data_IF_747187145142
#
_entry.id   IF_747187145142
#
_cell.length_a   1.000
_cell.length_b   1.000
_cell.length_c   1.000
_cell.angle_alpha   90.00
_cell.angle_beta   90.00
_cell.angle_gamma   90.00
#
_symmetry.space_group_name_H-M   'P 1'
#
loop_
_entity.id
_entity.type
_entity.pdbx_description
1 polymer ?
#
# COMPACT_ATOMS: atom_id res chain seq x y z
N UNK A 1 -35.98 31.79 38.75
CA UNK A 1 -35.19 32.63 38.19
C UNK A 1 -35.43 33.53 37.28
N UNK A 2 -34.07 34.94 37.37
CA UNK A 2 -35.03 35.95 37.06
C UNK A 2 -35.29 36.58 35.44
N UNK A 3 -35.82 36.86 35.08
CA UNK A 3 -35.97 37.57 33.50
C UNK A 3 -35.08 38.12 32.65
N UNK A 4 -34.05 38.78 33.47
CA UNK A 4 -32.89 39.28 32.96
C UNK A 4 -31.71 38.62 32.43
N UNK A 5 -32.25 36.98 33.10
CA UNK A 5 -30.89 36.33 32.68
C UNK A 5 -30.97 35.87 31.00
N UNK A 6 -32.49 36.27 30.56
CA UNK A 6 -32.88 35.47 29.10
C UNK A 6 -32.52 36.44 28.03
N UNK A 7 -32.87 38.06 28.49
CA UNK A 7 -32.12 39.29 27.22
C UNK A 7 -30.89 39.09 27.38
N UNK A 8 -29.37 39.25 28.02
CA UNK A 8 -28.17 38.48 28.33
C UNK A 8 -27.85 37.58 27.11
N UNK A 9 -28.30 36.25 27.00
CA UNK A 9 -28.06 35.23 26.14
C UNK A 9 -28.75 35.47 24.46
N UNK A 10 -29.78 36.51 24.49
CA UNK A 10 -30.29 36.74 23.01
C UNK A 10 -29.64 38.16 22.23
N UNK A 11 -28.52 39.00 23.42
CA UNK A 11 -28.15 39.80 22.54
C UNK A 11 -26.38 39.54 22.26
N UNK A 12 -26.20 38.41 23.06
CA UNK A 12 -24.97 37.88 22.31
C UNK A 12 -25.07 36.80 20.79
N UNK A 13 -25.57 36.26 20.67
CA UNK A 13 -25.71 35.72 19.68
C UNK A 13 -25.64 36.69 18.29
N UNK A 14 -26.18 38.08 18.53
CA UNK A 14 -26.69 38.74 17.50
C UNK A 14 -25.27 39.52 16.74
N UNK A 15 -24.59 39.68 17.68
CA UNK A 15 -23.01 40.16 17.48
C UNK A 15 -22.08 39.36 16.85
N UNK A 16 -22.29 38.10 17.36
CA UNK A 16 -21.51 36.50 16.52
C UNK A 16 -21.73 36.82 15.16
N UNK A 17 -23.01 36.90 14.73
CA UNK A 17 -23.21 36.57 13.19
C UNK A 17 -22.91 37.97 12.18
N UNK A 18 -22.88 39.22 12.84
CA UNK A 18 -21.74 40.01 12.36
C UNK A 18 -20.30 40.08 12.07
N UNK A 19 -19.60 39.37 12.81
CA UNK A 19 -18.51 39.26 12.40
C UNK A 19 -17.97 38.85 11.74
N UNK A 20 -18.18 37.79 11.30
CA UNK A 20 -18.24 36.34 10.28
C UNK A 20 -18.51 36.93 8.55
N UNK A 21 -19.33 38.08 8.37
CA UNK A 21 -19.17 38.43 6.59
C UNK A 21 -18.80 39.56 6.43
N UNK A 22 -17.84 40.14 7.74
CA UNK A 22 -16.90 41.04 7.28
C UNK A 22 -15.61 40.48 7.25
N UNK A 23 -15.22 39.54 7.44
CA UNK A 23 -13.65 38.59 6.54
C UNK A 23 -13.70 38.26 5.57
N UNK A 24 -15.10 37.79 4.80
CA UNK A 24 -15.30 37.02 3.63
C UNK A 24 -15.04 38.67 2.62
N UNK A 25 -15.24 39.85 3.23
CA UNK A 25 -15.14 40.39 1.71
C UNK A 25 -13.82 41.27 1.87
N UNK A 26 -13.16 41.09 2.63
CA UNK A 26 -11.84 41.96 2.71
C UNK A 26 -10.99 41.19 2.03
N UNK A 27 -10.62 39.77 1.75
CA UNK A 27 -9.93 38.90 0.96
C UNK A 27 -9.91 38.80 -0.23
N UNK A 28 -10.65 39.29 -1.09
CA UNK A 28 -10.85 39.04 -2.78
C UNK A 28 -10.35 40.56 -3.21
N UNK A 29 -9.28 40.92 -3.01
CA UNK A 29 -8.44 41.82 -4.27
C UNK A 29 -7.49 41.96 -4.76
N UNK A 30 -7.38 40.39 -4.75
CA UNK A 30 -5.47 40.29 -5.87
C UNK A 30 -6.16 40.50 -7.59
N UNK A 31 -5.88 41.39 -8.15
CA UNK A 31 -6.14 41.45 -9.75
C UNK A 31 -5.32 40.74 -10.47
N UNK A 32 -5.81 39.80 -10.55
CA UNK A 32 -5.01 38.69 -11.47
C UNK A 32 -5.00 39.08 -13.27
N UNK A 33 -3.72 40.09 -13.46
CA UNK A 33 -3.73 40.83 -14.59
C UNK A 33 -3.99 39.50 -16.13
N UNK A 34 -4.90 39.94 -16.55
CA UNK A 34 -4.69 39.29 -17.72
C UNK A 34 -4.00 39.38 -18.93
N UNK A 35 -3.31 38.16 -19.07
CA UNK A 35 -2.13 38.44 -20.52
C UNK A 35 -3.22 38.13 -21.64
N UNK A 36 -3.41 39.90 -22.17
CA UNK A 36 -3.43 39.48 -23.67
C UNK A 36 -2.52 38.90 -25.16
N UNK A 37 -3.54 38.60 -25.81
CA UNK A 37 -2.54 38.33 -27.03
C UNK A 37 -1.54 39.77 -27.40
N UNK A 38 -0.80 39.33 -28.05
CA UNK A 38 -0.57 40.64 -28.99
C UNK A 38 1.42 40.68 -28.54
N UNK A 39 2.10 39.82 -29.61
CA UNK A 39 3.35 40.59 -29.92
C UNK A 39 4.85 40.43 -29.39
N UNK A 40 5.63 39.27 -29.40
CA UNK A 40 6.85 39.07 -29.33
C UNK A 40 7.81 38.98 -30.48
N UNK A 41 8.11 40.14 -30.64
CA UNK A 41 9.12 40.55 -31.76
C UNK A 41 10.55 39.00 -32.05
N UNK A 42 10.65 39.42 -33.00
CA UNK A 42 11.73 38.37 -33.83
C UNK A 42 13.07 38.97 -33.67
N UNK A 43 13.89 38.66 -32.27
CA UNK A 43 14.99 39.32 -32.71
C UNK A 43 16.32 38.60 -33.07
N UNK A 44 16.69 38.66 -34.86
CA UNK A 44 17.31 38.02 -35.09
C UNK A 44 18.78 38.86 -35.15
N UNK A 45 20.04 37.75 -34.36
CA UNK A 45 21.24 38.44 -34.20
C UNK A 45 21.45 37.85 -35.22
N UNK A 46 22.44 38.29 -36.39
CA UNK A 46 22.93 38.27 -36.98
C UNK A 46 24.73 38.02 -36.92
N UNK A 47 24.74 36.98 -37.13
CA UNK A 47 26.05 36.36 -37.00
C UNK A 47 27.10 35.91 -37.65
N UNK A 48 27.25 36.28 -39.01
CA UNK A 48 27.99 35.65 -40.07
C UNK A 48 28.83 34.76 -39.77
N UNK A 49 29.18 33.56 -40.41
CA UNK A 49 30.43 32.39 -40.52
C UNK A 49 30.51 32.19 -41.88
N UNK A 50 31.18 33.03 -42.73
CA UNK A 50 31.25 32.84 -44.13
C UNK A 50 31.60 30.79 -44.55
N UNK A 51 30.88 30.60 -45.54
CA UNK A 51 31.07 29.24 -46.07
C UNK A 51 30.89 29.09 -47.30
N UNK A 52 32.28 29.56 -48.11
CA UNK A 52 32.75 29.51 -49.31
C UNK A 52 34.12 28.47 -49.09
N UNK A 53 33.23 27.11 -49.81
CA UNK A 53 34.16 25.82 -50.00
C UNK A 53 33.21 25.03 -50.30
N UNK A 54 32.74 24.81 -51.28
CA UNK A 54 32.28 23.47 -51.93
C UNK A 54 33.00 22.41 -52.09
N UNK A 55 33.71 21.00 -51.28
CA UNK A 55 34.25 20.36 -52.18
C UNK A 55 33.76 19.81 -53.13
N UNK A 56 34.94 20.36 -54.39
CA UNK A 56 35.45 19.46 -55.76
C UNK A 56 34.96 18.30 -55.48
N UNK A 57 34.16 17.25 -56.33
CA UNK A 57 33.56 16.06 -56.44
C UNK A 57 35.22 15.25 -56.84
N UNK A 58 34.97 14.04 -56.42
CA UNK A 58 36.60 13.50 -57.50
C UNK A 58 35.96 12.64 -58.56
N UNK A 59 37.10 12.50 -59.79
CA UNK A 59 36.32 12.21 -60.93
C UNK A 59 35.88 10.68 -60.40
N UNK A 60 35.08 10.39 -61.38
CA UNK A 60 34.62 9.42 -61.40
C UNK A 60 35.58 8.14 -62.02
N UNK A 61 35.15 7.39 -60.87
CA UNK A 61 36.17 5.94 -61.48
C UNK A 61 35.64 5.17 -62.78
N UNK A 62 36.41 5.01 -63.28
CA UNK A 62 36.63 3.43 -64.89
C UNK A 62 35.88 2.89 -64.70
N UNK A 63 34.77 2.33 -65.76
CA UNK A 63 33.80 1.33 -65.45
C UNK A 63 34.31 0.60 -65.45
N UNK A 64 33.92 -1.06 -64.36
CA UNK A 64 34.34 -2.39 -64.30
C UNK A 64 34.09 -2.70 -65.62
N UNK A 65 35.15 -3.85 -66.53
CA UNK A 65 35.31 -4.80 -67.23
C UNK A 65 34.20 -5.81 -67.06
N UNK A 66 33.28 -6.06 -68.24
CA UNK A 66 32.46 -6.92 -68.36
C UNK A 66 33.04 -8.33 -67.65
N UNK A 67 32.44 -9.28 -67.28
CA UNK A 67 32.61 -10.62 -66.54
C UNK A 67 32.39 -11.83 -68.07
N UNK A 68 33.09 -12.72 -67.78
CA UNK A 68 33.42 -13.72 -69.08
C UNK A 68 31.86 -14.32 -69.05
N UNK A 69 31.40 -14.31 -69.79
CA UNK A 69 29.76 -14.96 -70.24
C UNK A 69 29.51 -16.58 -70.07
N UNK A 70 30.82 -17.53 -69.47
CA UNK A 70 31.24 -18.72 -69.25
C UNK A 70 30.89 -18.68 -67.74
N UNK A 71 29.91 -19.60 -67.24
CA UNK A 71 29.26 -19.75 -65.99
C UNK A 71 30.43 -20.93 -65.67
N UNK A 72 31.16 -20.76 -64.76
CA UNK A 72 32.05 -22.00 -63.63
C UNK A 72 30.54 -22.38 -63.41
N UNK A 73 30.57 -23.59 -63.62
CA UNK A 73 30.07 -25.04 -62.85
C UNK A 73 30.87 -25.73 -61.76
N UNK A 74 30.07 -25.34 -60.23
CA UNK A 74 30.74 -25.27 -58.66
C UNK A 74 30.55 -26.66 -58.87
N UNK A 75 31.09 -27.65 -58.97
CA UNK A 75 30.85 -29.29 -58.58
C UNK A 75 30.18 -29.17 -56.99
N UNK A 76 29.49 -29.11 -56.61
CA UNK A 76 29.24 -29.34 -55.61
C UNK A 76 28.81 -30.58 -55.29
N UNK A 77 30.29 -30.97 -54.71
CA UNK A 77 30.11 -32.42 -53.65
C UNK A 77 29.03 -32.87 -52.93
N UNK A 78 28.42 -34.27 -52.96
CA UNK A 78 27.04 -34.77 -52.99
C UNK A 78 27.25 -34.93 -51.08
N UNK A 79 28.62 -34.37 -50.40
CA UNK A 79 28.32 -34.91 -49.26
C UNK A 79 28.07 -33.51 -48.40
N UNK A 80 27.65 -32.07 -48.33
CA UNK A 80 26.89 -31.39 -48.06
C UNK A 80 25.61 -31.41 -47.81
N UNK A 81 25.10 -32.43 -48.37
CA UNK A 81 23.86 -32.68 -48.56
C UNK A 81 23.04 -34.00 -47.05
N UNK A 82 23.62 -33.78 -46.61
CA UNK A 82 23.48 -34.58 -45.02
C UNK A 82 22.62 -33.00 -44.11
N UNK A 83 21.71 -32.40 -44.72
CA UNK A 83 21.36 -31.47 -44.12
C UNK A 83 20.31 -32.18 -42.56
N UNK A 84 21.32 -31.70 -41.78
CA UNK A 84 21.03 -31.52 -40.34
C UNK A 84 19.46 -30.97 -40.78
N UNK A 85 18.32 -31.32 -40.11
CA UNK A 85 17.13 -30.87 -39.88
C UNK A 85 17.00 -29.62 -39.15
N UNK A 86 16.86 -28.59 -40.15
CA UNK A 86 16.87 -27.04 -39.09
C UNK A 86 16.13 -27.64 -37.88
N UNK A 87 16.73 -27.48 -36.42
CA UNK A 87 16.49 -27.60 -35.36
C UNK A 87 14.62 -27.43 -35.26
N UNK A 88 13.96 -28.02 -35.07
CA UNK A 88 12.23 -27.78 -34.83
C UNK A 88 12.40 -26.50 -33.77
N UNK A 89 11.90 -25.39 -33.96
CA UNK A 89 11.61 -24.62 -32.98
C UNK A 89 11.04 -25.38 -32.16
N UNK A 90 11.42 -25.65 -31.07
CA UNK A 90 10.26 -26.15 -29.99
C UNK A 90 9.15 -25.06 -29.68
N UNK A 91 8.05 -25.43 -29.93
CA UNK A 91 6.70 -24.76 -29.77
C UNK A 91 7.45 -24.94 -28.02
N UNK A 92 7.74 -23.46 -27.76
CA UNK A 92 8.12 -22.76 -25.92
C UNK A 92 6.69 -22.95 -26.24
N UNK A 93 6.01 -24.03 -25.03
CA UNK A 93 4.66 -23.68 -24.20
C UNK A 93 5.21 -23.26 -23.68
N UNK A 94 4.07 -22.24 -23.95
CA UNK A 94 3.95 -20.69 -22.59
C UNK A 94 3.43 -21.39 -21.59
N UNK A 95 4.58 -21.28 -20.20
CA UNK A 95 4.54 -22.04 -19.27
C UNK A 95 3.53 -21.06 -18.53
N UNK A 96 2.44 -21.49 -18.60
CA UNK A 96 1.38 -20.80 -18.19
C UNK A 96 1.49 -20.67 -16.76
N UNK A 97 1.72 -19.84 -16.23
CA UNK A 97 2.19 -19.66 -14.44
C UNK A 97 0.68 -19.49 -13.87
N UNK A 98 -0.04 -20.50 -13.97
CA UNK A 98 -1.30 -21.12 -13.14
C UNK A 98 -1.00 -21.01 -11.68
N UNK A 99 -1.16 -19.77 -10.86
CA UNK A 99 -1.10 -19.42 -9.78
C UNK A 99 -2.81 -19.32 -9.10
N UNK A 100 -2.27 -20.78 -8.25
CA UNK A 100 -3.81 -21.38 -6.98
C UNK A 100 -3.63 -20.84 -5.62
N UNK A 101 -4.49 -20.34 -5.06
CA UNK A 101 -4.89 -19.65 -3.77
C UNK A 101 -5.92 -19.96 -3.32
N UNK A 102 -5.85 -20.80 -1.94
CA UNK A 102 -6.65 -21.47 -1.13
C UNK A 102 -7.14 -20.51 0.08
N UNK A 103 -8.38 -20.96 0.64
CA UNK A 103 -8.88 -20.06 2.37
C UNK A 103 -9.31 -21.25 3.04
N UNK A 104 -9.18 -21.35 4.20
CA UNK A 104 -9.54 -22.37 5.15
C UNK A 104 -9.79 -21.44 6.43
N UNK A 105 -11.19 -21.58 6.75
CA UNK A 105 -11.44 -20.53 8.21
C UNK A 105 -10.73 -21.31 8.84
N UNK A 106 -10.33 -20.65 10.20
CA UNK A 106 -9.83 -21.33 11.35
C UNK A 106 -10.63 -20.86 12.89
N UNK A 107 -9.98 -21.42 14.13
CA UNK A 107 -10.56 -20.73 14.80
C UNK A 107 -9.96 -19.22 15.29
N UNK A 108 -10.66 -18.66 16.11
CA UNK A 108 -10.64 -17.07 16.55
C UNK A 108 -10.76 -16.02 14.96
N UNK A 109 -11.52 -16.50 14.22
CA UNK A 109 -11.75 -16.34 12.78
C UNK A 109 -11.05 -15.51 12.16
N UNK A 110 -9.91 -16.59 12.18
CA UNK A 110 -8.67 -16.08 11.71
C UNK A 110 -8.70 -17.27 9.80
N UNK A 111 -8.08 -17.27 8.91
CA UNK A 111 -8.37 -17.63 7.66
C UNK A 111 -6.32 -18.08 6.82
N UNK A 112 -6.55 -19.82 7.08
CA UNK A 112 -5.09 -20.28 6.10
C UNK A 112 -5.17 -19.65 4.87
N UNK A 113 -4.27 -19.16 4.57
CA UNK A 113 -4.38 -19.34 2.81
C UNK A 113 -2.97 -19.81 2.34
N UNK A 114 -3.06 -20.58 1.66
CA UNK A 114 -2.19 -21.50 1.00
C UNK A 114 -2.56 -20.80 -0.74
N UNK A 115 -0.74 -20.57 -0.74
CA UNK A 115 -0.58 -19.85 -1.92
C UNK A 115 0.54 -20.88 -2.51
N UNK A 116 0.03 -21.19 -4.18
CA UNK A 116 0.83 -21.77 -5.30
C UNK A 116 1.02 -21.19 -6.46
N UNK A 117 2.46 -20.74 -6.46
CA UNK A 117 2.83 -20.14 -7.82
C UNK A 117 4.25 -20.32 -8.19
N UNK A 118 4.14 -21.31 -9.12
CA UNK A 118 5.56 -22.11 -8.68
C UNK A 118 6.21 -21.70 -10.10
N UNK A 119 6.54 -20.90 -11.20
CA UNK A 119 6.75 -19.90 -11.53
C UNK A 119 7.47 -18.69 -10.91
N UNK A 120 6.66 -18.11 -9.49
CA UNK A 120 6.82 -16.90 -8.67
C UNK A 120 7.53 -17.14 -7.73
N UNK A 121 9.11 -17.72 -7.65
CA UNK A 121 10.00 -18.37 -6.66
C UNK A 121 10.92 -17.17 -6.12
N UNK A 122 10.36 -17.31 -4.41
CA UNK A 122 10.97 -16.09 -3.97
C UNK A 122 10.86 -14.46 -4.40
N UNK A 123 9.34 -14.59 -5.02
CA UNK A 123 8.61 -13.63 -5.37
C UNK A 123 7.90 -12.88 -4.60
N UNK A 124 7.63 -11.19 -4.45
CA UNK A 124 7.01 -10.66 -3.10
C UNK A 124 5.95 -10.45 -4.09
N UNK A 125 4.80 -10.79 -3.12
CA UNK A 125 3.53 -10.46 -3.85
C UNK A 125 2.71 -9.19 -2.79
N UNK A 126 1.91 -8.65 -2.79
CA UNK A 126 0.96 -8.02 -1.83
C UNK A 126 -0.59 -7.99 -1.34
N UNK A 127 -0.78 -8.79 -0.38
CA UNK A 127 -2.12 -9.55 0.08
C UNK A 127 -3.17 -8.33 0.09
N UNK A 128 -4.35 -8.28 -0.30
CA UNK A 128 -5.55 -7.14 0.08
C UNK A 128 -6.52 -7.99 0.35
N UNK A 129 -7.19 -7.28 1.79
CA UNK A 129 -8.46 -7.94 2.34
C UNK A 129 -9.20 -7.11 3.02
N UNK A 130 -10.21 -6.65 2.37
CA UNK A 130 -11.53 -5.45 3.40
C UNK A 130 -10.62 -4.36 4.11
N UNK A 131 -9.50 -3.87 3.40
CA UNK A 131 -8.89 -2.56 3.48
C UNK A 131 -7.64 -3.02 4.04
N UNK A 132 -7.39 -4.55 4.69
CA UNK A 132 -5.95 -4.75 5.24
C UNK A 132 -4.75 -4.60 3.67
N UNK A 133 -4.08 -4.06 3.88
CA UNK A 133 -2.60 -4.64 2.90
C UNK A 133 -1.70 -4.81 3.94
N UNK A 134 -0.76 -6.05 2.91
CA UNK A 134 0.53 -6.03 3.38
C UNK A 134 1.34 -6.75 2.82
N UNK A 135 2.73 -6.99 2.45
CA UNK A 135 3.51 -7.55 1.85
C UNK A 135 4.38 -9.11 1.95
N UNK A 136 4.14 -10.15 1.03
CA UNK A 136 4.83 -11.35 1.64
C UNK A 136 5.50 -11.72 0.65
N UNK A 137 6.08 -12.66 0.75
CA UNK A 137 7.32 -13.46 -0.33
C UNK A 137 6.92 -15.19 -0.54
N UNK A 138 6.93 -15.67 -1.81
CA UNK A 138 6.72 -16.95 -2.03
C UNK A 138 7.96 -17.67 -1.47
N UNK A 139 8.24 -18.63 -1.51
CA UNK A 139 9.21 -19.22 -0.94
C UNK A 139 10.04 -19.94 -2.38
N UNK A 140 11.08 -20.78 -1.89
CA UNK A 140 12.21 -21.47 -2.84
C UNK A 140 11.28 -22.37 -3.89
N UNK A 141 9.93 -22.84 -3.92
CA UNK A 141 9.21 -23.63 -4.86
C UNK A 141 8.01 -22.79 -5.14
N UNK A 142 8.14 -21.08 -4.75
CA UNK A 142 6.71 -20.26 -5.33
C UNK A 142 5.22 -20.84 -4.21
N UNK A 143 5.70 -21.22 -3.24
CA UNK A 143 4.68 -21.34 -1.91
C UNK A 143 4.62 -20.35 -1.33
N UNK A 144 3.29 -20.00 -1.05
CA UNK A 144 3.59 -19.44 0.60
C UNK A 144 2.03 -19.12 1.46
N UNK A 145 2.24 -20.07 2.93
CA UNK A 145 1.05 -20.02 3.93
C UNK A 145 0.91 -18.86 5.08
N UNK A 146 -0.04 -18.16 5.15
CA UNK A 146 -0.61 -17.41 6.06
C UNK A 146 -1.40 -17.79 6.84
N UNK A 147 -1.40 -16.57 8.00
CA UNK A 147 -2.88 -16.94 8.44
C UNK A 147 -3.12 -15.53 9.36
N UNK A 148 -4.39 -15.28 8.41
CA UNK A 148 -4.78 -13.69 8.36
C UNK A 148 -5.70 -13.57 8.85
N UNK A 149 -6.23 -12.71 10.43
CA UNK A 149 -7.21 -12.21 10.10
C UNK A 149 -8.73 -11.89 9.08
N UNK A 150 -9.68 -12.51 9.34
CA UNK A 150 -10.94 -12.07 8.74
C UNK A 150 -11.51 -10.99 8.95
N UNK A 151 -11.86 -10.19 8.46
CA UNK A 151 -12.37 -8.91 8.31
C UNK A 151 -13.53 -8.33 7.44
N UNK A 152 -14.40 -9.24 7.31
CA UNK A 152 -15.37 -9.34 7.27
C UNK A 152 -15.83 -10.83 6.61
N UNK A 153 -17.14 -11.25 7.17
CA UNK A 153 -17.72 -12.78 7.01
C UNK A 153 -17.61 -13.22 5.79
N UNK A 154 -17.77 -12.54 4.79
CA UNK A 154 -17.27 -12.90 3.27
C UNK A 154 -15.78 -12.90 3.07
N UNK A 155 -15.41 -13.49 3.25
CA UNK A 155 -14.19 -12.56 3.44
C UNK A 155 -13.46 -13.24 1.84
N UNK A 156 -12.74 -11.99 0.95
CA UNK A 156 -11.97 -12.14 -0.33
C UNK A 156 -10.84 -11.74 0.35
N UNK A 157 -9.55 -12.63 -0.89
CA UNK A 157 -8.41 -12.16 -0.55
C UNK A 157 -7.73 -12.43 -1.76
N UNK A 158 -6.84 -11.36 -2.33
CA UNK A 158 -6.22 -10.93 -3.16
C UNK A 158 -4.72 -10.58 -3.33
N UNK A 159 -4.13 -11.75 -3.56
CA UNK A 159 -2.39 -12.07 -3.65
C UNK A 159 -2.11 -11.06 -5.00
N UNK A 160 -1.30 -9.72 -5.02
CA UNK A 160 -1.30 -9.35 -6.41
C UNK A 160 0.22 -8.93 -6.47
N UNK A 161 0.94 -10.18 -8.06
CA UNK A 161 2.36 -10.33 -7.68
C UNK A 161 2.93 -9.10 -8.48
N UNK A 162 1.43 -8.42 -9.22
CA UNK A 162 1.77 -6.63 -10.04
C UNK A 162 0.81 -6.44 -10.55
N UNK A 163 0.67 -5.40 -11.89
CA UNK A 163 -0.72 -4.96 -12.07
C UNK A 163 -2.16 -5.92 -12.42
N UNK A 164 -1.28 -6.43 -13.48
CA UNK A 164 -2.65 -7.23 -13.88
C UNK A 164 -2.40 -9.14 -13.53
N UNK A 165 -1.37 -9.45 -12.46
CA UNK A 165 -1.32 -10.83 -12.28
C UNK A 165 -1.64 -11.06 -10.61
N UNK A 166 -3.01 -11.87 -10.32
CA UNK A 166 -3.57 -11.93 -9.19
C UNK A 166 -3.86 -13.48 -8.88
N UNK A 167 -3.75 -14.02 -7.51
CA UNK A 167 -4.09 -14.29 -6.99
C UNK A 167 -5.72 -15.30 -6.40
N UNK A 168 -6.90 -15.21 -6.00
CA UNK A 168 -7.91 -14.86 -5.50
C UNK A 168 -8.14 -15.79 -5.02
N UNK A 169 -8.59 -16.22 -3.22
CA UNK A 169 -9.33 -16.84 -2.74
C UNK A 169 -10.66 -16.38 -1.56
N UNK A 170 -11.65 -17.54 -1.79
CA UNK A 170 -12.89 -16.87 -0.93
C UNK A 170 -13.44 -17.60 0.13
N UNK A 171 -13.77 -17.52 1.17
CA UNK A 171 -14.43 -18.55 2.22
C UNK A 171 -15.19 -17.64 3.54
N UNK A 172 -15.70 -18.39 3.71
CA UNK A 172 -17.09 -17.34 4.38
C UNK A 172 -16.37 -17.71 6.05
N UNK A 173 -16.67 -16.91 6.94
CA UNK A 173 -16.13 -16.88 8.32
C UNK A 173 -17.08 -16.08 9.48
N UNK A 174 -17.98 -17.47 9.67
CA UNK A 174 -19.22 -17.23 10.70
C UNK A 174 -19.40 -16.71 12.01
N UNK A 175 -17.87 -17.04 12.36
CA UNK A 175 -17.66 -16.55 13.81
C UNK A 175 -17.29 -14.92 14.26
N UNK A 176 -16.84 -14.24 13.12
CA UNK A 176 -16.27 -13.23 13.01
C UNK A 176 -16.99 -12.28 14.24
N UNK A 177 -18.28 -11.81 13.64
CA UNK A 177 -19.36 -11.33 14.66
C UNK A 177 -18.68 -10.94 16.40
N UNK A 178 -18.04 -12.28 17.12
CA UNK A 178 -18.02 -12.37 18.31
C UNK A 178 -16.35 -12.01 18.60
N UNK A 179 -15.65 -10.89 17.30
CA UNK A 179 -14.14 -10.60 17.91
C UNK A 179 -14.40 -8.81 17.42
N UNK A 180 -14.06 -8.44 18.01
CA UNK A 180 -13.38 -6.83 17.64
C UNK A 180 -12.09 -7.27 17.17
N UNK A 181 -12.16 -5.95 16.03
CA UNK A 181 -10.27 -5.92 15.19
C UNK A 181 -10.32 -4.93 15.36
N UNK A 182 -8.69 -4.22 15.72
CA UNK A 182 -8.35 -3.18 15.28
C UNK A 182 -7.05 -3.29 14.27
N UNK A 183 -7.13 -3.19 13.18
CA UNK A 183 -6.07 -3.30 12.33
C UNK A 183 -5.00 -1.72 12.52
N UNK A 184 -3.63 -1.50 12.11
CA UNK A 184 -3.00 -0.64 11.26
C UNK A 184 -2.46 -1.30 10.39
N UNK A 185 -1.82 -0.73 9.31
CA UNK A 185 -0.67 -0.87 8.04
C UNK A 185 -0.19 0.30 7.61
N UNK A 186 0.63 -0.06 7.35
CA UNK A 186 2.25 1.44 6.45
C UNK A 186 2.78 0.83 5.52
N UNK A 187 3.47 1.60 5.29
CA UNK A 187 4.45 1.09 3.97
C UNK A 187 5.87 1.45 4.55
N UNK A 188 6.48 0.59 3.90
CA UNK A 188 8.32 0.49 4.20
C UNK A 188 8.40 0.32 5.73
N UNK A 189 9.77 0.80 6.42
CA UNK A 189 10.35 0.20 7.48
C UNK A 189 10.00 1.74 8.57
N UNK A 190 8.60 1.49 8.74
CA UNK A 190 7.69 2.04 10.13
C UNK A 190 7.98 1.45 11.29
N UNK A 191 8.28 2.00 12.63
CA UNK A 191 8.25 1.25 13.81
C UNK A 191 6.66 1.54 14.01
N UNK A 192 5.76 1.21 13.28
CA UNK A 192 4.56 1.40 14.02
C UNK A 192 3.94 0.30 14.81
N UNK A 193 3.61 0.72 16.26
CA UNK A 193 3.13 -0.25 17.15
C UNK A 193 1.18 -0.50 17.74
N UNK A 194 1.00 -1.50 17.73
CA UNK A 194 -0.69 -1.70 18.62
C UNK A 194 -0.09 -2.09 19.43
N UNK A 195 -0.52 -0.94 20.71
CA UNK A 195 -0.54 -1.09 22.04
C UNK A 195 -2.23 -1.24 22.48
N UNK A 196 -2.07 -2.70 22.83
CA UNK A 196 -3.90 -2.84 23.65
C UNK A 196 -3.44 -3.67 25.23
N UNK A 197 -4.70 -2.32 25.75
CA UNK A 197 -4.43 -2.30 27.26
C UNK A 197 -5.73 -2.82 27.77
N UNK A 198 -5.75 -4.26 28.14
CA UNK A 198 -7.44 -4.81 28.33
C UNK A 198 -6.82 -5.09 30.01
N UNK A 199 -8.67 -4.64 30.35
CA UNK A 199 -8.66 -5.21 31.65
C UNK A 199 -8.33 -3.60 32.97
N UNK A 200 -7.89 -2.93 32.05
CA UNK A 200 -7.52 -1.71 32.62
C UNK A 200 -5.56 -1.46 32.21
N UNK A 201 -4.98 -2.38 32.12
CA UNK A 201 -3.68 -2.86 32.13
C UNK A 201 -3.18 -1.45 32.05
N UNK A 202 -1.94 -1.21 32.33
CA UNK A 202 -1.12 0.16 31.83
C UNK A 202 0.61 -0.46 31.10
N UNK A 203 1.45 0.10 30.83
CA UNK A 203 2.70 -0.51 29.64
C UNK A 203 3.14 -1.51 31.30
N UNK A 204 3.74 -2.54 30.15
CA UNK A 204 4.69 -4.05 30.69
C UNK A 204 3.86 -4.68 31.62
N UNK A 205 2.30 -4.32 31.77
CA UNK A 205 0.97 -5.12 32.79
C UNK A 205 1.08 -6.35 32.04
N UNK A 206 0.36 -7.16 32.64
CA UNK A 206 0.00 -8.48 32.06
C UNK A 206 -1.11 -8.60 31.02
N UNK A 207 -2.07 -7.20 31.10
CA UNK A 207 -3.02 -7.25 30.13
C UNK A 207 -2.29 -6.32 28.69
N UNK A 208 -1.35 -6.13 29.18
CA UNK A 208 -0.34 -5.36 27.63
C UNK A 208 0.23 -5.97 26.55
N UNK A 209 -0.73 -6.16 25.59
CA UNK A 209 -0.80 -6.48 24.14
C UNK A 209 -0.56 -5.93 23.15
N UNK A 210 0.87 -6.21 23.16
CA UNK A 210 1.76 -5.51 22.03
C UNK A 210 2.78 -6.59 21.01
N UNK A 211 3.40 -6.04 20.08
CA UNK A 211 4.64 -6.90 19.51
C UNK A 211 5.25 -7.66 20.04
N UNK A 212 5.94 -6.92 21.42
CA UNK A 212 6.65 -7.97 22.34
C UNK A 212 6.03 -8.70 23.39
N UNK A 213 4.80 -8.72 23.33
CA UNK A 213 3.70 -9.43 24.32
C UNK A 213 2.48 -9.93 23.40
N UNK A 214 2.73 -10.49 22.22
CA UNK A 214 1.76 -10.49 21.49
C UNK A 214 0.63 -11.81 22.00
N UNK A 215 0.54 -12.68 22.73
CA UNK A 215 -0.44 -13.51 23.01
C UNK A 215 -0.75 -14.59 22.14
N UNK A 216 -1.06 -15.41 22.56
CA UNK A 216 -1.89 -16.95 21.83
C UNK A 216 -3.10 -16.38 21.50
N UNK A 217 -4.17 -17.01 20.05
CA UNK A 217 -4.88 -17.07 19.82
C UNK A 217 -6.11 -17.42 20.67
N UNK A 218 -5.69 -18.72 21.40
CA UNK A 218 -6.25 -19.48 21.94
C UNK A 218 -7.09 -18.36 23.35
N UNK A 219 -6.38 -17.91 23.91
CA UNK A 219 -6.65 -16.81 25.41
C UNK A 219 -8.21 -16.22 24.21
N UNK A 220 -8.21 -15.81 23.18
CA UNK A 220 -9.38 -15.35 22.36
C UNK A 220 -10.37 -16.10 22.30
N UNK A 221 -10.20 -17.43 21.80
CA UNK A 221 -11.21 -18.64 21.46
C UNK A 221 -11.62 -18.89 22.80
N UNK A 222 -10.83 -18.87 24.22
CA UNK A 222 -11.14 -19.02 25.73
C UNK A 222 -11.80 -17.70 26.36
N UNK A 223 -12.02 -16.48 25.98
CA UNK A 223 -12.55 -15.40 25.99
C UNK A 223 -11.55 -15.11 27.42
N UNK A 224 -10.68 -14.86 27.46
CA UNK A 224 -9.43 -14.70 28.38
C UNK A 224 -8.55 -13.63 28.32
N UNK A 225 -8.88 -13.01 27.09
CA UNK A 225 -8.30 -12.07 26.48
C UNK A 225 -7.96 -11.69 25.01
N UNK A 226 -7.26 -10.81 24.40
CA UNK A 226 -7.08 -10.87 22.70
C UNK A 226 -5.34 -11.36 23.11
N UNK A 227 -4.99 -11.13 21.62
CA UNK A 227 -3.52 -11.75 20.81
C UNK A 227 -3.81 -10.48 19.44
N UNK A 228 -1.83 -10.16 19.18
CA UNK A 228 -1.91 -9.43 17.89
C UNK A 228 -0.80 -10.40 17.11
N UNK A 229 -1.60 -9.76 15.78
CA UNK A 229 -1.12 -10.47 15.46
C UNK A 229 -0.24 -9.51 13.49
N UNK A 230 0.89 -9.79 13.67
CA UNK A 230 2.01 -8.90 12.89
C UNK A 230 2.19 -9.28 11.12
N UNK A 231 1.67 -8.89 10.12
CA UNK A 231 2.06 -9.66 9.06
C UNK A 231 2.42 -8.59 7.94
N UNK A 232 3.16 -9.04 7.46
CA UNK A 232 4.41 -8.89 6.46
C UNK A 232 5.94 -9.18 6.52
N UNK A 233 6.47 -9.58 5.59
CA UNK A 233 7.92 -9.59 5.55
C UNK A 233 8.93 -8.23 6.14
N UNK A 234 9.86 -8.95 6.90
CA UNK A 234 10.02 -7.63 7.85
C UNK A 234 11.48 -6.77 7.06
N UNK A 235 11.97 -7.87 5.95
CA UNK A 235 13.20 -7.56 5.40
C UNK A 235 13.05 -6.78 3.98
N UNK A 236 11.65 -6.69 3.77
CA UNK A 236 11.44 -5.44 2.24
C UNK A 236 11.35 -4.58 2.39
N UNK A 237 12.46 -4.43 1.45
CA UNK A 237 12.45 -2.30 1.54
C UNK A 237 11.34 -2.33 0.55
N UNK A 238 10.32 -1.31 1.27
CA UNK A 238 8.98 -0.69 0.84
C UNK A 238 7.68 -2.00 0.57
N UNK A 239 8.12 -2.80 1.40
CA UNK A 239 6.86 -3.40 1.77
C UNK A 239 5.91 -3.34 2.55
N UNK A 240 4.72 -3.68 2.50
CA UNK A 240 3.71 -3.12 3.52
C UNK A 240 3.81 -3.85 4.77
N UNK A 241 3.70 -3.27 5.40
CA UNK A 241 3.31 -4.46 7.43
C UNK A 241 2.35 -3.87 7.76
N UNK A 242 1.39 -4.41 8.28
CA UNK A 242 0.49 -5.01 9.29
C UNK A 242 0.41 -5.27 10.26
N UNK A 243 -0.72 -4.63 11.51
CA UNK A 243 -0.73 -4.92 13.57
C UNK A 243 -2.08 -5.48 13.40
N UNK A 244 -2.68 -6.54 14.07
CA UNK A 244 -3.92 -6.91 13.63
C UNK A 244 -4.46 -7.05 15.40
N UNK A 245 -4.48 -6.54 16.04
CA UNK A 245 -5.34 -6.77 17.69
C UNK A 245 -6.68 -7.14 17.38
N UNK A 246 -6.61 -8.75 17.66
CA UNK A 246 -7.77 -9.21 17.58
C UNK A 246 -8.44 -9.34 19.58
N UNK A 247 -9.57 -9.17 19.60
CA UNK A 247 -10.25 -9.14 21.32
C UNK A 247 -11.96 -9.96 21.29
N UNK A 248 -12.12 -10.74 22.33
CA UNK A 248 -13.53 -11.91 21.78
C UNK A 248 -14.68 -10.67 22.46
N UNK A 249 -15.64 -10.34 21.63
CA UNK A 249 -16.82 -9.72 22.60
C UNK A 249 -17.41 -10.47 23.65
N UNK A 250 -17.17 -12.04 23.58
CA UNK A 250 -18.26 -12.60 24.46
C UNK A 250 -18.35 -12.49 26.20
N UNK A 251 -17.32 -11.82 26.70
CA UNK A 251 -17.05 -12.17 28.29
C UNK A 251 -17.07 -10.06 28.49
N UNK A 252 -16.73 -9.52 27.81
CA UNK A 252 -16.32 -8.05 27.63
C UNK A 252 -17.66 -7.20 27.68
N UNK A 253 -18.81 -7.46 28.49
CA UNK A 253 -19.41 -6.79 28.72
C UNK A 253 -19.46 -5.76 29.04
N UNK A 254 -18.07 -5.47 29.89
CA UNK A 254 -17.67 -3.64 29.80
C UNK A 254 -17.04 -3.07 28.88
N UNK A 255 -18.07 -1.96 28.65
CA UNK A 255 -17.68 -0.70 28.16
C UNK A 255 -15.86 -0.51 28.21
N UNK A 256 -15.42 -0.79 27.03
CA UNK A 256 -13.55 -0.48 27.32
C UNK A 256 -12.87 -1.03 28.34
N UNK A 257 -13.39 -2.70 27.52
CA UNK A 257 -12.28 -4.01 28.09
C UNK A 257 -11.11 -3.58 27.67
N UNK A 258 -10.84 -2.90 26.59
CA UNK A 258 -9.67 -2.93 25.92
C UNK A 258 -9.29 -1.78 25.19
N UNK A 259 -8.38 -0.91 26.06
CA UNK A 259 -7.93 0.66 25.76
C UNK A 259 -6.80 0.08 24.66
N UNK A 260 -7.38 0.85 23.47
CA UNK A 260 -5.92 0.63 22.08
C UNK A 260 -5.54 2.33 22.24
N UNK A 261 -4.10 2.05 21.71
CA UNK A 261 -3.45 3.32 21.79
C UNK A 261 -2.39 2.42 19.75
N UNK A 262 -1.54 3.24 19.11
CA UNK A 262 -0.85 3.30 18.40
C UNK A 262 0.54 3.85 18.58
N UNK A 263 1.53 3.55 18.22
CA UNK A 263 2.88 4.29 18.44
C UNK A 263 3.44 3.99 17.18
N UNK A 264 4.14 5.30 16.87
CA UNK A 264 5.05 5.78 16.08
C UNK A 264 6.79 5.62 16.28
N UNK A 265 7.63 4.68 16.25
CA UNK A 265 8.78 4.81 16.62
C UNK A 265 9.61 5.46 15.59
N UNK A 266 10.58 6.28 16.06
CA UNK A 266 11.37 7.10 15.45
C UNK A 266 12.84 6.67 14.95
N UNK A 267 12.85 5.80 13.67
CA UNK A 267 13.59 4.94 13.41
C UNK A 267 14.54 6.14 12.35
N UNK A 268 16.69 5.44 11.88
CA UNK A 268 16.92 5.83 11.11
C UNK A 268 16.07 5.47 9.87
N UNK A 269 15.37 4.51 10.14
CA UNK A 269 14.57 4.20 8.41
C UNK A 269 13.50 5.68 8.47
N UNK A 270 12.67 5.99 9.46
CA UNK A 270 11.82 6.79 9.16
C UNK A 270 11.90 8.56 9.17
N UNK A 271 12.72 8.72 9.66
CA UNK A 271 12.60 10.34 10.36
C UNK A 271 13.00 10.98 9.39
N UNK A 272 12.90 12.51 9.49
CA UNK A 272 12.17 13.57 8.33
C UNK A 272 11.74 13.37 7.04
N UNK A 273 10.70 11.88 7.47
CA UNK A 273 9.68 11.86 6.05
C UNK A 273 8.14 11.93 6.34
N UNK A 274 7.64 11.79 5.76
CA UNK A 274 6.05 11.53 5.98
C UNK A 274 5.71 10.34 5.86
N UNK A 275 5.32 9.64 7.18
CA UNK A 275 4.74 8.24 6.94
C UNK A 275 3.49 8.49 7.28
N UNK A 276 3.03 7.24 5.98
CA UNK A 276 1.58 7.10 5.80
C UNK A 276 1.23 5.75 7.01
N UNK A 277 0.10 5.93 7.50
CA UNK A 277 -0.35 4.73 8.47
C UNK A 277 -2.02 4.63 7.84
N UNK A 278 -2.66 3.54 7.52
CA UNK A 278 -3.91 3.53 7.38
C UNK A 278 -4.49 2.49 9.29
N UNK A 279 -6.01 2.94 9.22
CA UNK A 279 -6.20 2.47 10.62
C UNK A 279 -7.32 2.14 10.14
N UNK A 280 -8.20 1.17 10.46
CA UNK A 280 -9.37 0.60 10.46
C UNK A 280 -9.90 -0.44 11.29
N UNK A 281 -11.17 -0.46 11.99
CA UNK A 281 -11.51 -1.44 13.13
C UNK A 281 -12.83 -2.10 12.30
N UNK A 282 -13.14 -3.42 13.01
CA UNK A 282 -14.08 -4.74 12.95
C UNK A 282 -14.71 -5.04 14.06
N UNK A 283 -16.14 -4.14 14.55
CA UNK A 283 -16.73 -4.77 15.69
C UNK A 283 -17.90 -5.52 15.36
N UNK A 284 -17.84 -6.21 16.53
CA UNK A 284 -19.63 -7.35 16.25
C UNK A 284 -19.35 -7.68 14.95
N UNK A 285 -17.82 -7.88 13.92
CA UNK A 285 -18.20 -8.32 12.22
C UNK A 285 -18.43 -7.19 11.47
N UNK A 286 -18.56 -5.73 11.87
CA UNK A 286 -19.40 -5.07 10.98
C UNK A 286 -17.71 -3.94 11.18
N UNK A 287 -16.89 -3.77 9.68
CA UNK A 287 -15.85 -3.10 9.37
C UNK A 287 -15.99 -1.31 9.77
N UNK A 288 -15.12 -0.65 10.60
CA UNK A 288 -15.63 0.54 10.02
C UNK A 288 -14.69 1.04 8.69
N UNK A 289 -14.80 2.30 7.90
CA UNK A 289 -14.23 2.51 7.14
C UNK A 289 -12.63 2.74 7.35
N UNK A 290 -11.63 2.36 6.10
CA UNK A 290 -10.16 2.61 6.41
C UNK A 290 -10.07 4.31 6.42
N UNK A 291 -9.25 4.67 7.41
CA UNK A 291 -8.52 6.19 7.81
C UNK A 291 -7.35 6.20 7.32
N UNK A 292 -6.73 6.68 6.46
CA UNK A 292 -5.90 7.57 6.57
C UNK A 292 -5.27 8.58 7.47
N UNK A 293 -3.75 8.26 8.01
CA UNK A 293 -3.11 9.18 8.42
C UNK A 293 -2.11 9.51 8.11
N UNK A 294 -1.62 10.44 7.92
CA UNK A 294 0.10 11.06 7.49
C UNK A 294 1.05 11.67 8.76
N UNK A 295 1.66 11.18 8.85
CA UNK A 295 2.52 11.45 10.36
C UNK A 295 3.44 12.00 10.12
N UNK A 296 4.15 13.34 10.23
CA UNK A 296 5.36 13.96 9.93
C UNK A 296 6.36 13.65 10.98
N UNK A 297 7.11 12.75 10.45
CA UNK A 297 8.16 12.00 11.78
C UNK A 297 9.02 13.36 11.65
N UNK A 298 9.44 12.95 12.93
CA UNK A 298 10.40 14.27 13.16
C UNK A 298 12.27 13.94 13.06
N UNK A 299 13.00 14.96 12.84
CA UNK A 299 14.41 14.82 12.19
C UNK A 299 15.16 13.75 12.73
N UNK A 300 16.31 13.02 12.33
CA UNK A 300 16.60 12.01 12.68
C UNK A 300 17.65 11.82 14.45
N UNK A 301 16.98 13.19 14.52
CA UNK A 301 18.00 13.90 16.49
C UNK A 301 17.20 12.75 17.17
N UNK A 302 15.86 12.88 17.02
CA UNK A 302 14.99 12.57 17.65
C UNK A 302 15.04 10.63 17.47
N UNK A 303 15.54 9.79 16.99
CA UNK A 303 15.92 8.22 17.00
C UNK A 303 15.41 7.96 18.21
N UNK A 304 14.87 7.08 18.40
CA UNK A 304 14.38 6.27 19.64
C UNK A 304 13.20 7.08 20.25
N UNK A 305 12.68 8.18 20.05
CA UNK A 305 10.96 8.96 20.68
C UNK A 305 10.15 8.12 19.79
N UNK A 306 8.99 8.43 19.95
CA UNK A 306 7.37 7.69 20.07
C UNK A 306 6.29 8.86 19.67
N UNK A 307 5.89 8.55 18.49
CA UNK A 307 4.64 9.78 18.35
C UNK A 307 3.25 8.87 18.52
N UNK A 308 2.88 9.64 19.35
CA UNK A 308 1.39 8.67 19.86
C UNK A 308 0.52 9.13 18.99
N UNK A 309 -0.07 8.10 18.81
CA UNK A 309 -1.55 8.54 17.75
C UNK A 309 -2.83 8.01 18.66
N UNK A 310 -3.60 9.57 18.91
CA UNK A 310 -4.75 9.56 19.53
C UNK A 310 -6.04 9.23 18.60
N UNK A 311 -6.67 8.53 19.44
CA UNK A 311 -8.15 8.56 18.61
C UNK A 311 -8.63 8.06 16.94
N UNK A 312 -7.53 7.22 16.39
CA UNK A 312 -7.28 6.69 15.48
C UNK A 312 -8.54 5.69 15.19
N UNK A 313 -9.36 5.36 16.36
CA UNK A 313 -10.46 4.46 15.64
C UNK A 313 -11.92 4.89 16.32
N UNK A 314 -11.83 6.03 16.68
CA UNK A 314 -13.19 6.72 17.09
C UNK A 314 -13.51 8.27 16.59
N UNK A 315 -13.06 8.45 15.26
CA UNK A 315 -13.37 9.38 14.37
C UNK A 315 -14.35 9.03 13.41
N UNK A 316 -15.52 8.34 13.46
CA UNK A 316 -16.50 7.99 12.62
C UNK A 316 -17.83 8.81 13.48
N UNK A 317 -18.05 10.04 13.45
CA UNK A 317 -19.24 10.76 13.96
C UNK A 317 -19.81 10.78 12.35
N UNK A 318 -20.52 10.22 11.59
CA UNK A 318 -21.00 10.31 10.51
C UNK A 318 -21.94 11.45 10.30
N UNK A 319 -21.83 12.49 10.10
CA UNK A 319 -22.36 13.47 10.02
C UNK A 319 -23.74 13.18 8.57
N UNK A 320 -24.71 13.05 9.19
CA UNK A 320 -25.81 12.92 7.98
C UNK A 320 -26.26 13.60 7.14
N UNK A 321 -26.09 14.26 6.22
CA UNK A 321 -27.10 15.66 5.30
C UNK A 321 -28.19 14.58 5.19
#
# INVERSE_FOLDING_TARGET
MSKARRYITAGGILTCALGVAYFIEAGANTPVTGVSAGDVIARQMAGGVDRSGAPMLPPTAPEPAALPATAVALSVTEEWRALTPAPQEESVTALVCDQVMTAEPLVAAMVRLTLNAPCRINERFTLEHSGLRFTAVTDHQGSSVLEVPALGEEAVFVAAFGAEETAVARTTVSVLGIYDRYVVHWAGSGGVHVHAFEYGADFGEAGHVWAGARHDMIRAVSGDGGFLTSLGAPDLAGGHHAEVYTFPVGRAQQQDAARILVEAEVTDANCGRDLEVHALSSRGGVSSGAQQVVLAMPDCEAVGDFLVLKNLFNSLKITRN
#
